data_IF_725500475855
#
_entry.id   IF_725500475855
#
_cell.length_a   1.000
_cell.length_b   1.000
_cell.length_c   1.000
_cell.angle_alpha   90.00
_cell.angle_beta   90.00
_cell.angle_gamma   90.00
#
_symmetry.space_group_name_H-M   'P 1'
#
loop_
_entity.id
_entity.type
_entity.pdbx_description
1 polymer ?
#
# COMPACT_ATOMS: atom_id res chain seq x y z
N UNK A 1 18.23 -12.18 7.28
CA UNK A 1 18.36 -10.66 7.45
C UNK A 1 17.33 -9.66 6.40
N UNK A 2 16.50 -9.21 7.08
CA UNK A 2 15.52 -8.31 5.92
C UNK A 2 16.48 -7.45 4.77
N UNK A 3 16.85 -7.87 3.60
CA UNK A 3 17.36 -7.08 2.84
C UNK A 3 16.94 -6.24 1.90
N UNK A 4 15.51 -6.06 2.02
CA UNK A 4 15.03 -5.48 0.48
C UNK A 4 14.35 -4.04 2.10
N UNK A 5 14.91 -2.86 1.54
CA UNK A 5 15.00 -1.38 2.58
C UNK A 5 13.79 -0.77 2.29
N UNK A 6 12.63 -1.02 1.10
CA UNK A 6 11.53 0.19 0.98
C UNK A 6 10.53 -0.66 -0.21
N UNK A 7 9.24 -1.43 0.37
CA UNK A 7 8.67 -1.42 -0.44
C UNK A 7 7.28 -0.55 -0.93
N UNK A 8 6.74 -0.11 -2.14
CA UNK A 8 5.27 0.52 -2.10
C UNK A 8 4.59 -0.30 -2.76
N UNK A 9 3.41 0.43 -1.79
CA UNK A 9 2.14 -0.23 -2.23
C UNK A 9 1.30 0.71 -2.85
N UNK A 10 0.63 1.09 -3.89
CA UNK A 10 -0.49 2.19 -4.62
C UNK A 10 -1.76 1.19 -4.57
N UNK A 11 -2.29 1.97 -3.53
CA UNK A 11 -3.99 2.14 -3.34
C UNK A 11 -3.89 1.51 -1.87
N UNK A 12 -4.77 2.32 -1.28
CA UNK A 12 -5.19 2.57 -0.02
C UNK A 12 -6.23 1.54 0.67
N UNK A 13 -7.18 1.13 -0.86
CA UNK A 13 -8.02 0.39 -0.57
C UNK A 13 -8.09 -0.85 0.20
N UNK A 14 -8.36 -1.59 0.46
CA UNK A 14 -8.54 -2.76 1.44
C UNK A 14 -7.75 -3.87 1.04
N UNK A 15 -7.37 -4.26 -0.09
CA UNK A 15 -6.46 -4.98 -0.56
C UNK A 15 -5.23 -4.60 -0.50
N UNK A 16 -4.71 -2.83 -0.57
CA UNK A 16 -3.60 -2.47 -0.54
C UNK A 16 -3.21 -1.87 1.12
N UNK A 17 -4.18 -2.32 1.95
CA UNK A 17 -4.17 -2.01 3.09
C UNK A 17 -3.65 -3.41 3.71
N UNK A 18 -4.53 -4.46 3.61
CA UNK A 18 -4.14 -5.98 4.01
C UNK A 18 -2.77 -6.68 3.75
N UNK A 19 -2.07 -5.92 2.52
CA UNK A 19 -1.14 -6.34 1.69
C UNK A 19 0.01 -5.42 2.68
N UNK A 20 -0.08 -3.98 2.84
CA UNK A 20 1.22 -3.60 3.67
C UNK A 20 0.73 -3.74 5.00
N UNK A 21 0.17 -4.03 5.57
CA UNK A 21 0.13 -4.48 7.07
C UNK A 21 0.65 -6.17 7.10
N UNK A 22 0.57 -7.21 5.84
CA UNK A 22 0.85 -8.48 5.87
C UNK A 22 2.76 -8.08 5.60
N UNK A 23 3.14 -7.14 4.65
CA UNK A 23 4.54 -6.64 4.53
C UNK A 23 5.03 -7.01 5.33
N UNK A 24 4.76 -5.73 6.39
CA UNK A 24 5.28 -5.44 7.95
C UNK A 24 5.27 -6.56 8.75
N UNK A 25 4.35 -7.32 8.96
CA UNK A 25 4.24 -8.64 10.12
C UNK A 25 4.91 -9.20 9.55
N UNK A 26 5.64 -9.78 8.34
CA UNK A 26 6.32 -10.73 7.69
C UNK A 26 7.89 -10.16 7.55
N UNK A 27 7.93 -9.02 8.27
CA UNK A 27 8.93 -8.06 7.58
C UNK A 27 9.96 -8.52 6.38
N UNK A 28 8.67 -8.13 5.47
CA UNK A 28 9.29 -8.19 3.97
C UNK A 28 10.28 -7.16 3.51
N UNK A 29 10.02 -6.14 4.60
CA UNK A 29 10.99 -4.84 4.41
C UNK A 29 10.97 -4.00 5.12
N UNK A 30 12.16 -2.95 5.60
CA UNK A 30 11.92 -2.09 6.36
C UNK A 30 11.12 -1.08 6.41
N UNK A 31 10.57 -0.65 5.38
CA UNK A 31 10.00 0.40 5.28
C UNK A 31 9.01 -0.15 4.16
N UNK A 32 7.40 0.04 4.65
CA UNK A 32 6.20 -0.05 3.29
C UNK A 32 5.46 1.30 3.44
N UNK A 33 5.80 1.96 2.00
CA UNK A 33 5.02 2.91 1.79
C UNK A 33 3.55 2.35 1.25
N UNK A 34 2.48 3.49 1.69
CA UNK A 34 1.27 2.83 1.89
C UNK A 34 0.26 3.91 0.48
N UNK A 35 0.64 4.22 -0.36
CA UNK A 35 0.58 5.27 -1.55
C UNK A 35 -1.29 5.32 -1.70
N UNK A 36 -1.78 6.52 -1.48
CA UNK A 36 -3.09 6.42 -2.43
C UNK A 36 -3.48 8.25 -2.36
N UNK A 37 -4.17 8.65 -3.28
CA UNK A 37 -4.88 10.01 -3.68
C UNK A 37 -5.44 10.59 -2.65
N UNK A 38 -6.03 9.77 -1.64
CA UNK A 38 -7.27 10.33 -0.90
C UNK A 38 -6.65 10.73 0.43
N UNK A 39 -6.45 12.00 0.65
CA UNK A 39 -5.92 12.30 2.05
C UNK A 39 -6.09 12.39 3.04
N UNK A 40 -5.16 11.54 3.98
CA UNK A 40 -5.73 11.34 5.53
C UNK A 40 -5.81 9.48 5.50
N UNK A 41 -6.27 9.06 4.28
CA UNK A 41 -6.40 7.65 4.92
C UNK A 41 -5.04 6.78 4.33
N UNK A 42 -4.22 6.61 3.68
CA UNK A 42 -3.03 6.17 3.80
C UNK A 42 -2.44 6.25 5.04
N UNK A 43 -2.54 7.70 5.67
CA UNK A 43 -1.85 7.95 6.92
C UNK A 43 -2.46 7.49 7.87
N UNK A 44 -3.64 7.37 8.19
CA UNK A 44 -4.71 6.77 9.18
C UNK A 44 -4.27 5.13 9.31
N UNK A 45 -4.31 4.70 7.85
CA UNK A 45 -3.96 3.46 7.61
C UNK A 45 -2.48 2.59 8.35
N UNK A 46 -1.52 3.55 7.54
CA UNK A 46 -0.25 3.17 7.86
C UNK A 46 -0.05 3.01 9.79
N UNK A 47 -0.77 4.69 10.30
CA UNK A 47 -0.24 4.59 11.93
C UNK A 47 -1.18 3.59 12.47
N UNK A 48 -2.17 3.32 12.00
CA UNK A 48 -3.25 2.33 12.87
C UNK A 48 -2.25 0.63 12.89
N UNK A 49 -2.07 0.62 11.56
CA UNK A 49 -0.80 -0.93 11.37
C UNK A 49 0.22 -0.21 12.29
N UNK A 50 1.15 0.54 11.94
CA UNK A 50 2.30 1.23 13.15
C UNK A 50 1.87 0.39 14.89
N UNK A 51 1.04 0.99 15.00
CA UNK A 51 0.10 1.02 16.38
C UNK A 51 0.66 -0.20 16.81
N UNK A 52 -0.08 -1.91 16.13
CA UNK A 52 -0.26 -3.09 16.21
C UNK A 52 1.39 -3.82 16.31
N UNK A 53 2.09 -3.12 16.05
CA UNK A 53 3.60 -3.00 15.88
C UNK A 53 4.31 -4.32 17.23
N UNK A 54 3.70 -3.07 18.49
CA UNK A 54 4.75 -3.69 19.32
C UNK A 54 4.21 -5.43 20.11
N UNK A 55 2.47 -5.22 19.72
CA UNK A 55 1.59 -6.25 19.60
C UNK A 55 1.63 -7.16 18.90
N UNK A 56 1.92 -7.33 17.63
CA UNK A 56 2.43 -8.32 16.76
C UNK A 56 3.71 -8.31 16.36
N UNK A 57 4.44 -7.83 17.18
CA UNK A 57 5.91 -8.51 17.16
C UNK A 57 7.13 -7.92 15.74
N UNK A 58 6.66 -7.29 15.28
CA UNK A 58 7.45 -6.81 13.67
C UNK A 58 7.54 -5.31 14.10
N UNK A 59 8.97 -4.85 13.30
CA UNK A 59 9.53 -3.51 13.46
C UNK A 59 9.45 -2.73 12.26
N UNK A 60 9.07 -3.60 11.22
CA UNK A 60 8.53 -2.73 9.67
C UNK A 60 7.54 -1.50 9.38
N UNK A 61 8.26 -0.48 9.47
CA UNK A 61 7.78 1.01 9.62
C UNK A 61 6.63 1.15 8.23
N UNK A 62 5.69 1.38 8.34
CA UNK A 62 4.24 1.55 7.51
C UNK A 62 4.24 3.15 7.63
N UNK A 63 4.51 3.47 6.28
CA UNK A 63 4.30 5.02 6.04
C UNK A 63 2.89 5.44 5.05
N UNK A 64 2.17 6.22 5.62
CA UNK A 64 0.76 6.68 4.40
C UNK A 64 1.65 7.65 3.87
N UNK A 65 1.22 8.14 2.67
CA UNK A 65 1.84 8.91 1.45
C UNK A 65 0.76 9.23 0.59
N UNK A 66 0.60 10.61 0.12
CA UNK A 66 -0.19 11.09 -1.10
C UNK A 66 0.70 11.25 -1.94
N UNK A 67 1.64 11.32 -2.13
CA UNK A 67 2.84 11.49 -3.05
C UNK A 67 4.07 10.62 -3.06
N UNK A 68 4.58 10.54 -4.78
CA UNK A 68 5.29 9.43 -4.96
C UNK A 68 6.82 9.55 -4.50
N UNK A 69 7.36 10.71 -3.87
CA UNK A 69 8.40 11.10 -3.46
C UNK A 69 8.75 10.40 -2.67
N UNK A 70 7.83 9.80 -1.48
CA UNK A 70 7.74 9.19 0.03
C UNK A 70 8.46 7.54 -0.76
N UNK A 71 7.88 7.04 -2.05
CA UNK A 71 7.97 6.15 -2.79
C UNK A 71 9.71 6.14 -3.37
N UNK A 72 9.96 7.03 -3.29
CA UNK A 72 11.46 6.87 -4.11
C UNK A 72 12.41 6.23 -3.39
N UNK A 73 13.51 5.66 -4.68
CA UNK A 73 13.98 4.17 -4.28
C UNK A 73 13.47 2.86 -3.99
N UNK A 74 11.87 2.45 -4.13
CA UNK A 74 11.71 1.86 -3.70
C UNK A 74 11.46 0.18 -4.75
N UNK A 75 12.19 -1.05 -4.47
CA UNK A 75 12.70 -2.15 -4.81
C UNK A 75 11.52 -2.67 -5.56
N UNK A 76 10.31 -2.72 -5.11
CA UNK A 76 9.15 -3.78 -5.67
C UNK A 76 7.92 -2.48 -5.07
N UNK A 77 7.29 -2.10 -6.50
CA UNK A 77 5.88 -1.13 -6.40
C UNK A 77 5.13 -2.45 -6.82
N UNK A 78 3.94 -2.59 -5.75
CA UNK A 78 2.66 -3.33 -5.43
C UNK A 78 1.26 -2.51 -5.91
N UNK A 79 0.89 -2.41 -7.04
CA UNK A 79 -0.13 -1.86 -7.62
C UNK A 79 -1.30 -2.30 -7.64
N UNK A 80 -2.09 -1.83 -6.41
CA UNK A 80 -3.65 -2.94 -6.03
C UNK A 80 -4.52 -1.46 -6.42
N UNK A 81 -4.40 0.03 -6.97
CA UNK A 81 -5.20 0.88 -6.96
C UNK A 81 -5.99 0.62 -8.61
N UNK A 82 -6.92 0.69 -8.53
CA UNK A 82 -7.77 0.46 -9.46
C UNK A 82 -9.43 0.45 -9.07
N UNK A 83 -10.35 0.97 -10.01
CA UNK A 83 -11.48 0.59 -9.92
C UNK A 83 -12.36 -0.69 -10.14
N UNK A 84 -12.84 -1.25 -9.13
CA UNK A 84 -13.87 -2.26 -9.20
C UNK A 84 -15.13 -2.41 -9.88
N UNK A 85 -15.06 -3.36 -11.18
CA UNK A 85 -16.39 -3.35 -12.14
C UNK A 85 -17.69 -3.28 -11.28
N UNK A 86 -18.06 -2.05 -12.24
CA UNK A 86 -19.66 -1.71 -11.44
C UNK A 86 -20.14 -2.62 -12.18
N UNK A 87 -21.67 -2.44 -11.91
CA UNK A 87 -22.89 -3.09 -12.19
C UNK A 87 -22.84 -2.29 -13.77
N UNK A 88 -23.17 -3.33 -15.45
CA UNK A 88 -23.40 -2.36 -16.65
C UNK A 88 -21.88 -2.19 -17.06
N UNK A 89 -21.01 -2.50 -16.81
CA UNK A 89 -19.60 -2.02 -17.32
C UNK A 89 -19.05 -3.28 -17.87
N UNK A 90 -18.60 -2.99 -19.15
CA UNK A 90 -17.97 -4.24 -19.53
C UNK A 90 -16.38 -4.69 -19.24
N UNK A 91 -15.96 -5.85 -19.83
CA UNK A 91 -14.00 -5.72 -19.47
C UNK A 91 -13.05 -4.63 -20.28
N UNK A 92 -13.47 -4.47 -20.92
CA UNK A 92 -13.01 -3.68 -22.06
C UNK A 92 -12.93 -1.58 -21.17
N UNK A 93 -14.45 -1.56 -20.72
CA UNK A 93 -14.56 -0.30 -20.13
C UNK A 93 -13.79 -0.50 -19.04
N UNK A 94 -13.61 -1.36 -18.38
CA UNK A 94 -12.77 -1.45 -17.29
C UNK A 94 -11.54 -1.37 -17.33
N UNK A 95 -10.99 -2.18 -18.40
CA UNK A 95 -9.44 -1.91 -18.64
C UNK A 95 -9.34 -0.15 -19.58
N UNK A 96 -10.18 0.30 -19.86
CA UNK A 96 -9.73 2.10 -20.62
C UNK A 96 -9.72 2.84 -18.96
N UNK A 97 -10.65 2.16 -18.39
CA UNK A 97 -10.59 3.27 -17.42
C UNK A 97 -9.39 2.87 -16.11
N UNK A 98 -9.31 2.14 -16.10
CA UNK A 98 -8.15 1.72 -14.83
C UNK A 98 -6.11 1.96 -15.93
N UNK A 99 -6.49 2.24 -17.02
CA UNK A 99 -4.82 2.27 -18.02
C UNK A 99 -5.22 3.62 -18.19
N UNK A 100 -5.92 4.47 -17.97
CA UNK A 100 -5.62 6.13 -18.36
C UNK A 100 -6.01 6.78 -17.06
#
# INVERSE_FOLDING_TARGET
MVTTKKIAVVGAGHVGATCSQLLAQKELAQKVILLDIVEGIPQGKGLDQWESAPIEGFDSRVIGANAYEEAENSEVFIVTAGIARKPGMSRDDLLKTNAG
#
